data_IF_503809636674
#
_entry.id   IF_503809636674
#
_cell.length_a   1.000
_cell.length_b   1.000
_cell.length_c   1.000
_cell.angle_alpha   90.00
_cell.angle_beta   90.00
_cell.angle_gamma   90.00
#
_symmetry.space_group_name_H-M   'P 1'
#
loop_
_entity.id
_entity.type
_entity.pdbx_description
1 polymer ?
#
# COMPACT_ATOMS: atom_id res chain seq x y z
N UNK A 1 51.26 5.87 5.34
CA UNK A 1 49.79 5.98 5.55
C UNK A 1 48.80 5.00 5.29
N UNK A 2 48.98 3.74 6.30
CA UNK A 2 48.41 2.48 6.09
C UNK A 2 46.84 2.67 5.84
N UNK A 3 45.93 2.73 5.16
CA UNK A 3 44.60 2.66 5.49
C UNK A 3 43.82 1.19 5.95
N UNK A 4 43.49 1.38 7.05
CA UNK A 4 42.81 0.32 7.74
C UNK A 4 41.78 -0.64 7.15
N UNK A 5 41.96 -2.27 6.31
CA UNK A 5 41.00 -2.41 5.93
C UNK A 5 39.37 -2.48 6.55
N UNK A 6 39.82 -2.48 8.13
CA UNK A 6 38.28 -2.25 8.52
C UNK A 6 37.19 -0.89 8.43
N UNK A 7 38.01 0.29 7.79
CA UNK A 7 37.29 1.36 7.33
C UNK A 7 36.59 1.13 5.84
N UNK A 8 37.17 0.49 4.89
CA UNK A 8 36.70 0.39 3.53
C UNK A 8 35.48 -0.70 3.62
N UNK A 9 35.60 -1.69 4.43
CA UNK A 9 33.83 -2.90 4.61
C UNK A 9 32.75 -2.13 4.94
N UNK A 10 33.38 -1.38 6.14
CA UNK A 10 31.82 -0.11 6.44
C UNK A 10 31.58 1.05 5.25
N UNK A 11 32.35 1.65 4.78
CA UNK A 11 31.86 1.87 3.39
C UNK A 11 31.04 1.19 2.49
N UNK A 12 31.76 -0.07 2.05
CA UNK A 12 31.08 -0.63 1.32
C UNK A 12 29.87 -1.23 1.90
N UNK A 13 29.30 -1.36 3.03
CA UNK A 13 28.54 -1.58 3.61
C UNK A 13 27.41 -0.90 3.52
N UNK A 14 27.92 0.58 4.02
CA UNK A 14 27.11 1.79 3.90
C UNK A 14 26.58 2.10 2.20
N UNK A 15 27.38 1.88 1.15
CA UNK A 15 27.15 1.68 0.45
C UNK A 15 25.89 1.08 -0.15
N UNK A 16 26.08 0.06 0.25
CA UNK A 16 25.49 -1.36 -0.35
C UNK A 16 23.78 -0.86 0.42
N UNK A 17 23.92 -0.75 1.56
CA UNK A 17 23.10 -0.36 2.57
C UNK A 17 22.12 0.71 1.63
N UNK A 18 22.81 1.46 1.30
CA UNK A 18 21.92 2.49 0.86
C UNK A 18 21.27 2.31 -1.09
N UNK A 19 21.55 1.72 -1.22
CA UNK A 19 21.39 1.32 -2.53
C UNK A 19 20.25 -0.21 -2.74
N UNK A 20 20.37 -1.13 -1.45
CA UNK A 20 19.31 -2.30 -1.45
C UNK A 20 18.29 -1.94 -0.98
N UNK A 21 18.11 -1.04 -0.21
CA UNK A 21 16.53 -1.20 0.45
C UNK A 21 15.69 -0.07 -0.39
N UNK A 22 14.61 -0.93 -0.48
CA UNK A 22 13.41 -0.15 -1.63
C UNK A 22 12.33 0.48 -0.93
N UNK A 23 11.38 1.29 -1.49
CA UNK A 23 9.92 0.95 -0.61
C UNK A 23 9.22 -0.32 -0.47
N UNK A 24 9.18 -1.29 -1.77
CA UNK A 24 8.85 -1.68 -1.63
C UNK A 24 9.10 -2.96 -0.51
N UNK A 25 10.03 -2.61 0.47
CA UNK A 25 10.20 -3.38 1.16
C UNK A 25 9.28 -3.16 2.51
N UNK A 26 8.76 -1.49 2.20
CA UNK A 26 7.60 -1.36 3.21
C UNK A 26 6.23 -2.30 3.17
N UNK A 27 6.14 -2.85 2.01
CA UNK A 27 5.23 -3.37 1.73
C UNK A 27 4.79 -4.60 2.04
N UNK A 28 5.94 -5.16 2.50
CA UNK A 28 5.68 -6.56 3.24
C UNK A 28 5.01 -6.89 4.48
N UNK A 29 4.86 -5.90 5.68
CA UNK A 29 4.33 -5.96 6.76
C UNK A 29 2.62 -5.99 5.90
N UNK A 30 2.43 -4.89 5.30
CA UNK A 30 0.67 -4.93 4.37
C UNK A 30 0.44 -6.00 3.86
N UNK A 31 1.30 -6.88 3.05
CA UNK A 31 0.85 -7.89 1.98
C UNK A 31 0.66 -9.59 3.34
N UNK A 32 1.79 -9.37 4.27
CA UNK A 32 1.64 -10.18 5.24
C UNK A 32 0.33 -10.19 6.18
N UNK A 33 0.01 -8.64 6.31
CA UNK A 33 -1.39 -8.72 7.02
C UNK A 33 -2.47 -9.27 6.12
N UNK A 34 -3.12 -8.99 4.99
CA UNK A 34 -3.76 -9.05 3.97
C UNK A 34 -3.63 -11.12 3.95
N UNK A 35 -2.51 -11.46 3.75
CA UNK A 35 -2.59 -12.88 3.65
C UNK A 35 -2.89 -13.00 5.04
N UNK A 36 -2.83 -13.33 6.08
CA UNK A 36 -2.86 -13.84 6.67
C UNK A 36 -4.42 -13.78 7.40
N UNK A 37 -5.23 -12.12 6.97
CA UNK A 37 -6.49 -12.31 7.58
C UNK A 37 -7.36 -12.45 6.14
N UNK A 38 -7.17 -12.65 5.55
CA UNK A 38 -8.48 -12.22 4.39
C UNK A 38 -9.47 -13.25 4.40
N UNK A 39 -9.12 -14.75 4.95
CA UNK A 39 -10.00 -15.26 5.41
C UNK A 39 -10.98 -15.29 6.79
N UNK A 40 -10.58 -14.38 7.02
CA UNK A 40 -10.82 -13.85 8.58
C UNK A 40 -12.34 -12.76 7.97
N UNK A 41 -12.07 -11.95 6.77
CA UNK A 41 -12.88 -10.84 6.82
C UNK A 41 -14.05 -11.45 6.70
N UNK A 42 -15.33 -10.79 6.57
CA UNK A 42 -16.79 -11.42 6.38
C UNK A 42 -16.62 -11.96 5.33
N UNK A 43 -17.67 -12.59 5.17
CA UNK A 43 -17.92 -13.50 3.07
C UNK A 43 -18.01 -12.59 2.08
N UNK A 44 -19.25 -11.84 2.55
CA UNK A 44 -19.16 -9.92 1.50
C UNK A 44 -17.60 -9.79 1.03
N UNK A 45 -16.60 -9.50 1.79
CA UNK A 45 -15.50 -9.13 0.89
C UNK A 45 -13.90 -10.39 0.70
N UNK A 46 -14.00 -11.23 1.39
CA UNK A 46 -13.47 -12.44 1.37
C UNK A 46 -14.21 -13.19 -0.07
N UNK A 47 -15.10 -14.00 -0.55
CA UNK A 47 -15.64 -14.62 -1.59
C UNK A 47 -15.30 -14.45 -2.91
N UNK A 48 -14.71 -15.27 -3.58
CA UNK A 48 -14.45 -14.95 -5.27
C UNK A 48 -15.86 -14.75 -5.82
N UNK A 49 -16.67 -15.89 -5.38
CA UNK A 49 -18.43 -15.81 -6.22
C UNK A 49 -19.26 -14.61 -6.08
N UNK A 50 -18.71 -13.75 -5.44
CA UNK A 50 -19.44 -12.08 -5.32
C UNK A 50 -19.28 -11.64 -5.98
N UNK A 51 -17.69 -11.97 -7.26
CA UNK A 51 -17.13 -10.45 -8.29
C UNK A 51 -17.83 -10.48 -9.65
N UNK A 52 -19.01 -11.43 -9.23
CA UNK A 52 -20.23 -11.52 -11.04
C UNK A 52 -20.89 -10.54 -10.84
N UNK A 53 -21.21 -9.65 -9.81
CA UNK A 53 -21.81 -8.49 -9.74
C UNK A 53 -20.94 -7.22 -9.93
N UNK A 54 -19.68 -7.50 -10.38
CA UNK A 54 -18.76 -6.14 -10.98
C UNK A 54 -18.45 -6.02 -12.25
N UNK A 55 -18.63 -5.36 -12.78
CA UNK A 55 -18.50 -5.24 -14.30
C UNK A 55 -16.82 -5.45 -14.66
N UNK A 56 -16.59 -6.38 -15.53
CA UNK A 56 -15.62 -7.05 -16.13
C UNK A 56 -14.01 -5.62 -16.17
N UNK A 57 -14.10 -4.66 -16.85
CA UNK A 57 -13.45 -3.43 -17.35
C UNK A 57 -13.31 -2.92 -15.59
N UNK A 58 -13.96 -3.01 -14.58
CA UNK A 58 -13.47 -2.22 -13.80
C UNK A 58 -12.79 -3.66 -12.17
N UNK A 59 -12.98 -4.79 -12.58
CA UNK A 59 -12.42 -5.43 -11.82
C UNK A 59 -11.00 -5.80 -12.53
N UNK A 60 -10.92 -5.80 -14.00
CA UNK A 60 -9.62 -5.81 -14.92
C UNK A 60 -8.48 -4.54 -14.15
N UNK A 61 -9.54 -3.24 -14.52
CA UNK A 61 -8.43 -2.22 -14.19
C UNK A 61 -7.62 -1.81 -13.14
N UNK A 62 -8.92 -2.32 -11.99
CA UNK A 62 -8.29 -2.42 -10.24
C UNK A 62 -7.03 -3.38 -10.23
N UNK A 63 -7.48 -4.73 -10.34
CA UNK A 63 -6.27 -5.90 -10.63
C UNK A 63 -4.61 -5.18 -11.25
N UNK A 64 -4.98 -4.50 -12.32
CA UNK A 64 -4.29 -4.15 -13.17
C UNK A 64 -3.71 -2.80 -12.32
N UNK A 65 -4.22 -1.75 -12.10
CA UNK A 65 -3.45 -0.60 -11.18
C UNK A 65 -3.10 -1.18 -10.14
N UNK A 66 -3.71 -2.56 -9.04
CA UNK A 66 -3.15 -2.80 -8.25
C UNK A 66 -1.65 -3.55 -8.20
N UNK A 67 -1.42 -3.71 -9.51
CA UNK A 67 -0.14 -4.87 -9.74
C UNK A 67 0.72 -3.76 -9.70
N UNK A 68 0.34 -2.37 -10.72
CA UNK A 68 1.51 -1.23 -10.76
C UNK A 68 1.88 -0.60 -9.47
N UNK A 69 0.57 -0.12 -8.54
CA UNK A 69 0.75 0.56 -7.42
C UNK A 69 1.48 -0.25 -6.33
N UNK A 70 1.82 -1.87 -6.39
CA UNK A 70 2.54 -2.36 -5.29
C UNK A 70 3.42 -3.09 -6.18
N UNK A 71 3.80 -3.35 -7.08
CA UNK A 71 4.81 -3.29 -7.83
C UNK A 71 6.25 -1.69 -8.16
N UNK A 72 5.70 -0.94 -8.42
CA UNK A 72 6.88 0.34 -8.75
C UNK A 72 7.30 0.57 -7.60
N UNK A 73 6.76 0.53 -6.11
CA UNK A 73 7.86 0.41 -4.78
C UNK A 73 8.90 -0.26 -4.86
N UNK A 74 8.79 -1.03 -5.64
CA UNK A 74 10.16 -2.20 -5.21
C UNK A 74 11.47 -1.59 -6.23
N UNK A 75 10.95 -0.59 -7.31
CA UNK A 75 11.88 0.03 -7.44
C UNK A 75 12.14 1.58 -7.34
N UNK A 76 11.67 2.14 -6.21
CA UNK A 76 11.82 3.30 -5.83
C UNK A 76 12.82 3.10 -4.74
N UNK A 77 14.04 3.66 -4.49
CA UNK A 77 15.18 3.64 -3.85
C UNK A 77 14.32 4.17 -2.29
N UNK A 78 14.36 3.66 -1.47
CA UNK A 78 14.29 4.04 -0.45
C UNK A 78 15.15 5.17 0.52
N UNK A 79 15.13 6.55 0.47
CA UNK A 79 15.93 7.30 1.24
C UNK A 79 15.60 8.34 1.49
N UNK A 80 15.52 8.88 2.52
CA UNK A 80 14.98 10.03 4.04
C UNK A 80 16.29 11.11 4.36
N UNK A 81 17.06 11.31 3.25
CA UNK A 81 17.69 12.42 3.13
C UNK A 81 16.93 14.19 3.28
N UNK A 82 15.97 13.82 2.87
CA UNK A 82 14.94 15.45 2.73
C UNK A 82 13.70 15.21 3.39
N UNK A 83 13.23 16.41 4.03
CA UNK A 83 12.23 16.26 4.81
C UNK A 83 10.49 15.97 4.41
N UNK A 84 10.57 16.35 3.52
CA UNK A 84 9.19 15.24 2.63
C UNK A 84 9.17 13.85 2.54
N UNK A 85 10.28 13.33 2.84
CA UNK A 85 10.55 11.96 2.57
C UNK A 85 10.26 11.09 4.15
N UNK A 86 10.96 12.23 5.05
CA UNK A 86 10.76 11.97 6.68
C UNK A 86 9.16 11.46 6.65
N UNK A 87 8.96 12.91 6.51
CA UNK A 87 6.98 12.77 6.62
C UNK A 87 6.46 11.64 5.98
N UNK A 88 6.91 11.63 4.64
CA UNK A 88 6.47 10.28 4.38
C UNK A 88 6.32 9.37 4.80
N UNK A 89 7.67 8.93 5.11
CA UNK A 89 7.79 7.51 5.92
C UNK A 89 6.63 7.54 7.45
N UNK A 90 6.78 8.98 7.93
CA UNK A 90 5.26 8.88 9.50
C UNK A 90 4.60 8.48 8.83
N UNK A 91 4.18 9.49 7.54
CA UNK A 91 2.75 9.02 6.93
C UNK A 91 2.42 7.68 6.42
N UNK A 92 3.02 6.61 6.24
CA UNK A 92 3.19 5.62 5.75
C UNK A 92 2.97 4.62 7.46
N UNK A 93 3.99 5.07 8.27
CA UNK A 93 3.93 4.17 9.41
C UNK A 93 2.28 4.02 10.25
N UNK A 94 2.01 5.42 10.42
CA UNK A 94 0.51 6.00 10.41
C UNK A 94 -0.32 5.14 9.84
N UNK A 95 -0.58 5.65 8.78
CA UNK A 95 -1.39 5.26 7.59
C UNK A 95 -1.57 3.59 7.61
N UNK A 96 -0.52 2.38 7.73
CA UNK A 96 -0.60 1.43 8.01
C UNK A 96 -1.18 0.69 9.15
N UNK A 97 -0.70 1.94 10.55
CA UNK A 97 -1.22 1.10 11.65
C UNK A 97 -3.57 1.18 11.86
N UNK A 98 -3.63 2.63 11.02
CA UNK A 98 -5.01 3.05 10.54
C UNK A 98 -5.84 2.07 9.64
N UNK A 99 -5.12 1.35 8.43
CA UNK A 99 -4.78 0.16 8.01
C UNK A 99 -5.82 -1.09 8.60
N UNK A 100 -4.46 -1.55 9.36
CA UNK A 100 -4.61 -2.89 10.39
C UNK A 100 -5.99 -2.83 11.21
N UNK A 101 -5.66 -1.72 11.67
CA UNK A 101 -7.36 -1.16 13.03
C UNK A 101 -8.21 -1.27 12.20
N UNK A 102 -8.56 -0.77 10.77
CA UNK A 102 -9.68 -0.69 10.35
C UNK A 102 -10.33 -2.26 10.04
N UNK A 103 -9.45 -3.50 9.85
CA UNK A 103 -9.84 -4.66 9.89
C UNK A 103 -10.61 -4.95 11.21
N UNK A 104 -10.11 -4.82 12.34
CA UNK A 104 -10.01 -5.11 13.54
C UNK A 104 -11.78 -5.44 13.64
N UNK A 105 -12.28 -4.36 13.82
CA UNK A 105 -13.85 -4.50 13.71
C UNK A 105 -14.44 -5.33 13.19
N UNK A 106 -14.55 -5.46 11.61
CA UNK A 106 -14.75 -6.53 10.42
C UNK A 106 -14.56 -7.47 11.07
N UNK A 107 -13.68 -8.58 11.48
CA UNK A 107 -12.77 -9.61 11.90
C UNK A 107 -14.16 -9.98 13.30
N UNK A 108 -13.77 -9.08 14.40
CA UNK A 108 -14.33 -9.24 15.93
C UNK A 108 -15.35 -9.01 16.01
N UNK A 109 -16.20 -8.25 15.07
CA UNK A 109 -17.46 -7.76 15.07
C UNK A 109 -18.45 -7.85 13.77
N UNK A 110 -18.21 -8.32 13.09
CA UNK A 110 -18.61 -7.98 11.90
C UNK A 110 -20.14 -7.32 11.54
N UNK A 111 -21.02 -7.82 13.19
CA UNK A 111 -22.79 -8.08 13.14
C UNK A 111 -22.88 -6.07 13.72
N UNK A 112 -21.69 -5.32 13.97
CA UNK A 112 -21.60 -4.35 14.78
C UNK A 112 -22.02 -2.87 13.89
N UNK A 113 -22.55 -1.85 14.70
CA UNK A 113 -23.06 -1.41 14.01
C UNK A 113 -21.74 -0.78 13.08
N UNK A 114 -21.08 -0.38 13.62
CA UNK A 114 -19.83 -0.37 12.69
C UNK A 114 -19.25 -0.93 11.25
N UNK A 115 -18.98 -2.29 11.54
CA UNK A 115 -18.68 -3.37 10.65
C UNK A 115 -20.11 -3.51 9.08
N UNK A 116 -21.63 -3.38 9.90
CA UNK A 116 -22.64 -2.90 8.63
C UNK A 116 -22.25 -1.46 8.37
N UNK A 117 -22.04 -0.63 8.72
CA UNK A 117 -22.11 0.66 8.35
C UNK A 117 -21.42 0.96 7.16
N UNK A 118 -21.50 1.63 5.84
CA UNK A 118 -20.93 1.40 4.87
C UNK A 118 -19.59 2.25 5.07
N UNK A 119 -18.93 2.95 6.14
CA UNK A 119 -17.78 3.80 6.59
C UNK A 119 -17.14 2.82 6.83
N UNK A 120 -17.30 2.18 8.44
CA UNK A 120 -16.56 1.05 8.54
C UNK A 120 -16.75 -0.38 7.36
N UNK A 121 -17.81 -0.64 6.51
CA UNK A 121 -17.45 -2.19 6.18
C UNK A 121 -16.44 -1.49 4.48
N UNK A 122 -16.37 -0.41 4.01
CA UNK A 122 -15.08 0.33 3.01
C UNK A 122 -13.92 0.57 3.99
N UNK A 123 -13.64 0.59 5.09
CA UNK A 123 -12.95 1.29 5.81
C UNK A 123 -11.15 0.37 5.43
N UNK A 124 -11.12 -0.74 4.79
CA UNK A 124 -9.95 -1.29 4.43
C UNK A 124 -9.67 -1.02 3.25
N UNK A 125 -10.90 -0.08 2.38
CA UNK A 125 -11.14 0.28 1.09
C UNK A 125 -10.27 1.43 0.94
N UNK A 126 -10.47 2.53 1.60
CA UNK A 126 -10.23 3.80 1.17
C UNK A 126 -8.96 4.01 2.50
N UNK A 127 -8.38 3.61 3.44
CA UNK A 127 -7.74 3.78 4.81
C UNK A 127 -5.78 3.08 3.63
N UNK A 128 -5.64 2.72 3.01
CA UNK A 128 -4.49 2.25 2.34
C UNK A 128 -4.68 3.64 1.45
N UNK A 129 -5.44 4.89 1.25
CA UNK A 129 -5.12 6.01 0.60
C UNK A 129 -3.75 7.03 1.62
N UNK A 130 -3.96 6.53 3.00
CA UNK A 130 -2.64 7.30 3.88
C UNK A 130 -1.16 6.23 3.48
N UNK A 131 -1.54 5.00 3.83
CA UNK A 131 -0.03 4.38 3.18
C UNK A 131 0.41 4.86 2.08
N UNK A 132 -0.20 4.91 0.68
CA UNK A 132 0.27 4.71 -0.46
C UNK A 132 0.38 6.98 -1.02
N UNK A 133 -0.24 7.56 0.25
CA UNK A 133 0.76 8.59 0.06
C UNK A 133 1.79 8.81 0.69
N UNK A 134 2.02 8.07 1.74
CA UNK A 134 3.48 7.91 2.01
C UNK A 134 4.42 7.54 1.07
N UNK A 135 3.93 6.70 0.63
CA UNK A 135 4.82 6.15 -0.39
C UNK A 135 4.99 6.94 -1.71
N UNK A 136 4.26 7.93 -1.98
CA UNK A 136 4.19 9.21 -3.60
C UNK A 136 5.29 10.46 -2.64
N UNK A 137 5.53 10.59 -1.41
CA UNK A 137 6.12 11.38 -0.40
C UNK A 137 7.40 11.08 -0.47
N UNK A 138 8.03 9.48 -0.48
CA UNK A 138 8.99 8.74 -0.16
C UNK A 138 9.58 8.81 -1.47
N UNK A 139 9.25 8.29 -2.93
CA UNK A 139 9.35 7.91 -3.98
C UNK A 139 9.82 9.21 -4.75
N UNK A 140 10.81 9.36 -4.48
CA UNK A 140 11.92 10.74 -6.09
C UNK A 140 12.16 10.17 -6.90
N UNK A 141 12.35 8.85 -7.27
CA UNK A 141 13.09 8.44 -8.21
C UNK A 141 13.66 7.25 -8.42
N UNK A 142 13.08 6.27 -9.92
CA UNK A 142 13.64 5.11 -9.77
C UNK A 142 14.67 4.65 -9.94
N UNK A 143 15.17 3.38 -9.61
CA UNK A 143 16.31 2.77 -9.72
C UNK A 143 16.80 3.00 -11.35
N UNK A 144 15.98 3.08 -12.48
CA UNK A 144 16.50 3.67 -13.66
C UNK A 144 16.51 5.42 -14.06
N UNK A 145 16.84 5.53 -14.63
CA UNK A 145 16.68 7.30 -15.30
C UNK A 145 15.69 7.09 -16.10
N UNK A 146 14.53 6.94 -15.83
CA UNK A 146 13.84 7.38 -16.62
C UNK A 146 13.51 8.67 -16.50
N UNK A 147 12.36 9.43 -17.03
CA UNK A 147 11.42 11.27 -16.43
C UNK A 147 10.46 11.02 -15.24
N UNK A 148 10.78 9.68 -14.33
CA UNK A 148 9.56 9.15 -13.52
C UNK A 148 9.80 10.78 -12.20
N UNK A 149 8.36 11.33 -12.11
CA UNK A 149 8.25 12.73 -10.84
C UNK A 149 7.50 11.87 -9.79
N UNK A 150 7.21 12.01 -8.54
CA UNK A 150 7.01 11.64 -7.95
C UNK A 150 5.21 11.77 -8.05
N UNK A 151 4.55 13.01 -8.60
CA UNK A 151 3.18 12.95 -8.63
C UNK A 151 2.47 11.75 -9.54
N UNK A 152 3.57 11.19 -10.64
CA UNK A 152 3.14 10.13 -11.31
C UNK A 152 2.74 9.07 -10.41
N UNK A 153 3.63 8.52 -9.17
CA UNK A 153 3.01 7.55 -8.42
C UNK A 153 1.82 7.67 -7.40
N UNK A 154 1.67 9.26 -7.36
CA UNK A 154 0.45 10.04 -7.04
C UNK A 154 -1.16 9.54 -7.59
N UNK A 155 -0.91 10.07 -9.05
CA UNK A 155 -1.46 9.88 -9.62
C UNK A 155 -2.00 8.57 -9.83
N UNK A 156 -1.46 7.71 -10.19
CA UNK A 156 -1.51 6.38 -10.44
C UNK A 156 -1.97 5.07 -8.97
N UNK A 157 -1.69 6.00 -7.89
CA UNK A 157 -2.26 5.73 -6.65
C UNK A 157 -3.49 5.74 -6.49
N UNK A 158 -4.28 7.27 -6.94
CA UNK A 158 -5.48 7.96 -6.47
C UNK A 158 -6.29 7.28 -7.94
N UNK A 159 -5.90 6.79 -9.24
CA UNK A 159 -6.72 6.03 -10.00
C UNK A 159 -6.61 4.94 -9.53
N UNK A 160 -5.99 4.07 -8.67
CA UNK A 160 -5.89 2.61 -8.37
C UNK A 160 -7.08 3.24 -7.36
N UNK A 161 -7.23 3.76 -6.11
CA UNK A 161 -8.17 4.00 -5.28
C UNK A 161 -9.38 4.38 -5.49
N UNK A 162 -9.82 5.05 -6.82
CA UNK A 162 -10.94 5.28 -7.03
C UNK A 162 -11.75 4.18 -7.70
N UNK A 163 -10.65 3.10 -8.78
CA UNK A 163 -11.27 2.14 -8.36
C UNK A 163 -11.45 1.33 -8.11
N UNK A 164 -10.60 0.65 -6.81
CA UNK A 164 -10.93 -0.13 -5.80
C UNK A 164 -11.98 0.28 -4.75
N UNK A 165 -12.68 1.72 -4.34
CA UNK A 165 -12.99 2.29 -3.76
C UNK A 165 -14.93 2.15 -4.23
N UNK A 166 -14.35 1.94 -5.89
CA UNK A 166 -15.83 2.02 -6.60
C UNK A 166 -16.29 0.52 -6.46
N UNK A 167 -15.18 -0.49 -6.70
CA UNK A 167 -15.84 -2.19 -6.44
C UNK A 167 -15.85 -2.03 -5.10
N UNK A 168 -15.20 -1.49 -4.02
CA UNK A 168 -15.60 -2.16 -2.51
C UNK A 168 -17.19 -1.35 -2.16
N UNK A 169 -17.30 -0.66 -2.86
CA UNK A 169 -18.89 0.32 -2.66
C UNK A 169 -20.29 -0.50 -3.90
N UNK A 170 -20.00 -0.64 -4.81
CA UNK A 170 -20.39 -1.55 -5.30
C UNK A 170 -20.97 -2.93 -4.15
N UNK A 171 -20.39 -3.65 -3.74
CA UNK A 171 -19.84 -4.74 -3.16
C UNK A 171 -20.45 -4.49 -2.06
N UNK A 172 -20.55 -3.24 -1.26
CA UNK A 172 -21.55 -3.14 -0.14
C UNK A 172 -23.02 -2.61 -0.54
N UNK A 173 -23.23 -2.04 -1.86
CA UNK A 173 -24.73 -2.14 -2.23
C UNK A 173 -25.75 -2.86 -2.53
N UNK A 174 -24.57 -4.35 -3.00
CA UNK A 174 -25.21 -5.35 -3.21
C UNK A 174 -25.63 -6.19 -1.23
N UNK A 175 -24.65 -5.88 -0.62
CA UNK A 175 -24.76 -6.92 0.54
C UNK A 175 -25.75 -6.49 2.13
N UNK A 176 -25.91 -4.91 1.69
CA UNK A 176 -26.76 -4.51 2.97
C UNK A 176 -27.58 -3.36 2.07
#
# INVERSE_FOLDING_TARGET
>A
MQSTPARRGRVLARLVQRYVVRCGVLLLPILAWNIALIGRLPPAISTPERWDAIARPLALAENFLRVLVFALPFFMPLNLATRPQKWGLAVFVAGTVVYFASWVPLIVAPQSAWATSGLGFLAPAYTPALWLLGLALLGRQLVWRCGYRPWMYAALSAVFLAAHLTHAAIVYAHNY
#
